data_IF_672258544693
#
_entry.id   IF_672258544693
#
_cell.length_a   1.000
_cell.length_b   1.000
_cell.length_c   1.000
_cell.angle_alpha   90.00
_cell.angle_beta   90.00
_cell.angle_gamma   90.00
#
_symmetry.space_group_name_H-M   'P 1'
#
loop_
_entity.id
_entity.type
_entity.pdbx_description
1 polymer ?
#
# COMPACT_ATOMS: atom_id res chain seq x y z
N UNK A 1 24.07 -13.73 10.57
CA UNK A 1 22.84 -13.27 8.92
C UNK A 1 24.24 -12.94 7.95
N UNK A 2 23.93 -13.96 6.87
CA UNK A 2 24.24 -13.23 5.64
C UNK A 2 23.80 -11.76 5.04
N UNK A 3 24.86 -11.30 4.44
CA UNK A 3 24.50 -9.95 3.36
C UNK A 3 23.53 -10.09 3.00
N UNK A 4 23.08 -11.20 2.27
CA UNK A 4 22.00 -11.40 1.32
C UNK A 4 20.53 -11.17 2.55
N UNK A 5 20.52 -12.28 3.37
CA UNK A 5 19.60 -12.11 4.12
C UNK A 5 19.47 -10.63 4.55
N UNK A 6 20.35 -10.07 5.31
CA UNK A 6 20.24 -8.29 5.66
C UNK A 6 19.81 -7.58 4.23
N UNK A 7 19.58 -7.51 3.39
CA UNK A 7 19.39 -7.02 1.91
C UNK A 7 17.85 -7.48 1.69
N UNK A 8 17.28 -8.66 1.89
CA UNK A 8 16.31 -9.54 1.86
C UNK A 8 15.36 -8.92 3.22
N UNK A 9 15.59 -8.79 4.03
CA UNK A 9 15.36 -7.99 5.56
C UNK A 9 15.20 -6.38 5.49
N UNK A 10 16.18 -5.67 4.49
CA UNK A 10 16.11 -4.63 4.63
C UNK A 10 14.33 -4.13 3.07
N UNK A 11 14.58 -4.94 2.51
CA UNK A 11 13.76 -4.76 1.48
C UNK A 11 12.34 -4.93 2.02
N UNK A 12 11.67 -6.18 2.76
CA UNK A 12 11.04 -6.65 3.70
C UNK A 12 10.64 -5.32 4.27
N UNK A 13 11.47 -4.17 5.43
CA UNK A 13 11.56 -3.40 5.76
C UNK A 13 10.91 -1.92 5.43
N UNK A 14 11.24 -2.23 4.43
CA UNK A 14 10.62 -0.87 3.07
C UNK A 14 9.50 -1.15 2.61
N UNK A 15 9.11 -2.37 2.67
CA UNK A 15 7.86 -2.62 2.36
C UNK A 15 6.58 -2.21 2.95
N UNK A 16 6.91 -3.25 4.32
CA UNK A 16 5.87 -2.66 5.58
C UNK A 16 6.09 -1.07 5.52
N UNK A 17 6.51 -0.40 5.73
CA UNK A 17 7.20 1.17 5.65
C UNK A 17 6.29 2.21 4.89
N UNK A 18 6.36 1.37 3.70
CA UNK A 18 5.52 2.18 2.91
C UNK A 18 4.02 1.65 2.82
N UNK A 19 3.93 0.77 2.95
CA UNK A 19 2.54 0.52 3.12
C UNK A 19 1.61 1.44 4.35
N UNK A 20 2.57 1.52 5.41
CA UNK A 20 2.14 2.23 6.72
C UNK A 20 2.40 3.91 6.51
N UNK A 21 3.31 4.51 5.79
CA UNK A 21 3.84 5.71 5.56
C UNK A 21 2.24 5.84 4.64
N UNK A 22 1.96 5.23 3.61
CA UNK A 22 0.38 5.98 2.23
C UNK A 22 -0.24 5.65 3.48
N UNK A 23 -1.08 4.84 4.27
CA UNK A 23 -2.17 4.97 5.14
C UNK A 23 -2.01 6.03 6.22
N UNK A 24 -1.15 6.67 6.35
CA UNK A 24 -1.53 8.12 7.37
C UNK A 24 -0.79 9.50 6.90
N UNK A 25 -0.50 8.99 5.63
CA UNK A 25 -0.09 10.41 4.64
C UNK A 25 -1.66 10.93 4.05
N UNK A 26 -1.65 12.48 4.19
CA UNK A 26 -2.95 12.97 3.63
C UNK A 26 -3.37 12.70 2.63
N UNK A 27 -4.68 12.70 1.85
CA UNK A 27 -4.68 12.64 0.42
C UNK A 27 -5.48 13.62 0.07
N UNK A 28 -5.78 13.88 -1.50
CA UNK A 28 -7.10 14.40 -2.08
C UNK A 28 -7.51 13.35 -3.11
N UNK A 29 -8.67 13.07 -3.51
CA UNK A 29 -9.33 12.51 -4.33
C UNK A 29 -10.78 13.04 -4.45
N UNK A 30 -10.97 13.30 -6.08
CA UNK A 30 -12.52 14.03 -6.68
C UNK A 30 -12.85 14.83 -6.02
N UNK A 31 -12.28 15.85 -5.68
CA UNK A 31 -12.23 17.50 -4.85
C UNK A 31 -12.50 17.17 -3.07
N UNK A 32 -12.21 15.76 -2.22
CA UNK A 32 -12.50 15.55 -1.26
C UNK A 32 -10.74 15.28 -0.56
N UNK A 33 -10.95 16.06 0.13
CA UNK A 33 -9.45 16.54 1.06
C UNK A 33 -9.17 15.68 2.20
N UNK A 34 -8.57 14.73 2.48
CA UNK A 34 -8.78 14.22 4.00
C UNK A 34 -6.95 14.65 4.37
N UNK A 35 -6.75 15.20 5.78
CA UNK A 35 -5.55 15.96 6.22
C UNK A 35 -4.59 14.68 6.61
N UNK A 36 -3.57 14.91 6.83
CA UNK A 36 -2.65 14.16 7.92
C UNK A 36 -3.60 13.88 9.43
N UNK A 37 -4.04 14.59 10.04
CA UNK A 37 -4.21 15.37 10.92
C UNK A 37 -5.68 14.13 10.96
N UNK A 38 -6.46 14.62 10.32
CA UNK A 38 -7.93 14.31 10.35
C UNK A 38 -7.86 12.40 9.72
N UNK A 39 -6.85 11.53 9.70
CA UNK A 39 -6.91 9.99 9.26
C UNK A 39 -7.51 9.84 11.12
N UNK A 40 -8.61 8.60 10.80
CA UNK A 40 -9.00 7.83 11.98
C UNK A 40 -8.03 6.66 12.22
N UNK A 41 -7.79 6.59 13.50
CA UNK A 41 -6.66 5.78 14.08
C UNK A 41 -6.88 4.53 13.42
N UNK A 42 -8.53 3.83 13.39
CA UNK A 42 -8.62 2.72 12.95
C UNK A 42 -8.19 2.51 11.52
N UNK A 43 -8.23 3.46 10.86
CA UNK A 43 -7.50 3.30 9.59
C UNK A 43 -5.89 2.67 9.38
N UNK A 44 -5.29 3.20 10.60
CA UNK A 44 -3.76 2.49 10.80
C UNK A 44 -3.82 0.79 11.27
N UNK A 45 -2.80 0.65 10.50
CA UNK A 45 -2.44 -1.13 10.81
C UNK A 45 -1.99 -1.33 12.44
N UNK A 46 -2.66 -1.99 12.70
CA UNK A 46 -2.37 -2.15 14.41
C UNK A 46 -0.65 -2.52 14.46
N UNK A 47 -0.14 -3.25 13.65
CA UNK A 47 1.37 -3.67 13.78
C UNK A 47 1.69 -3.55 12.51
N UNK A 48 3.07 -3.19 12.38
CA UNK A 48 3.90 -4.14 11.59
C UNK A 48 4.76 -4.54 11.39
N UNK A 49 5.34 -5.84 10.96
CA UNK A 49 6.69 -6.44 11.51
C UNK A 49 6.98 -6.59 10.16
N UNK A 50 8.82 -7.36 10.36
CA UNK A 50 9.64 -7.99 9.34
C UNK A 50 9.84 -9.42 9.55
N UNK A 51 9.49 -9.33 11.33
CA UNK A 51 9.43 -11.10 11.69
C UNK A 51 8.72 -12.31 10.49
N UNK A 52 9.49 -12.98 9.63
CA UNK A 52 8.79 -14.39 9.19
C UNK A 52 8.27 -14.92 10.17
N UNK A 53 6.66 -15.08 10.51
CA UNK A 53 6.04 -16.05 10.76
C UNK A 53 6.18 -17.18 10.10
N UNK A 54 6.46 -18.50 10.67
CA UNK A 54 6.63 -19.87 9.64
C UNK A 54 5.74 -20.07 8.05
N UNK A 55 4.24 -19.63 8.66
CA UNK A 55 4.00 -19.85 7.15
C UNK A 55 3.74 -18.85 6.03
N UNK A 56 4.44 -17.53 6.64
CA UNK A 56 4.36 -15.97 5.98
C UNK A 56 5.32 -15.21 5.71
N UNK A 57 6.18 -15.26 4.77
CA UNK A 57 7.04 -13.40 4.25
C UNK A 57 6.04 -12.79 4.77
N UNK A 58 5.87 -12.27 6.14
CA UNK A 58 5.84 -10.82 6.60
C UNK A 58 4.15 -10.65 6.31
N UNK A 59 3.51 -11.02 7.04
CA UNK A 59 1.91 -10.50 7.51
C UNK A 59 1.22 -11.59 8.68
N UNK A 60 0.77 -11.17 9.63
CA UNK A 60 -0.25 -12.37 10.18
C UNK A 60 -1.27 -12.58 9.85
N UNK A 61 -1.25 -13.94 8.48
CA UNK A 61 -1.99 -14.25 7.98
C UNK A 61 -2.60 -14.99 8.99
N UNK A 62 -3.92 -14.39 9.97
CA UNK A 62 -4.85 -14.87 10.28
C UNK A 62 -6.12 -13.86 9.60
N UNK A 63 -6.37 -14.48 8.85
CA UNK A 63 -7.87 -13.25 8.19
C UNK A 63 -8.64 -13.22 9.44
N UNK A 64 -7.78 -12.33 10.16
CA UNK A 64 -8.81 -11.47 11.39
C UNK A 64 -9.68 -10.80 9.97
N UNK A 65 -10.50 -10.49 9.92
CA UNK A 65 -11.71 -9.98 9.28
C UNK A 65 -11.03 -8.53 9.54
N UNK A 66 -9.86 -7.93 9.72
CA UNK A 66 -9.53 -6.29 9.90
C UNK A 66 -8.83 -6.03 8.89
N UNK A 67 -8.28 -6.76 7.88
CA UNK A 67 -7.86 -6.51 6.62
C UNK A 67 -8.91 -6.64 5.44
N UNK A 68 -10.26 -8.05 5.36
CA UNK A 68 -10.96 -7.38 4.99
C UNK A 68 -11.41 -5.85 5.59
N UNK A 69 -10.86 -5.10 5.17
CA UNK A 69 -12.07 -3.96 4.72
C UNK A 69 -13.56 -4.52 3.93
N UNK A 70 -14.01 -4.36 4.52
CA UNK A 70 -15.50 -5.24 4.06
C UNK A 70 -15.69 -3.77 2.95
N UNK A 71 -15.53 -4.16 1.50
CA UNK A 71 -15.50 -3.50 0.56
C UNK A 71 -17.12 -2.38 0.92
N UNK A 72 -18.09 -2.96 1.64
CA UNK A 72 -19.01 -2.20 2.23
C UNK A 72 -18.32 -1.25 2.88
N UNK A 73 -17.66 -1.44 4.33
CA UNK A 73 -16.96 -0.56 5.08
C UNK A 73 -16.07 0.48 3.93
N UNK A 74 -15.80 0.80 2.95
CA UNK A 74 -14.98 1.23 2.24
C UNK A 74 -16.18 1.65 0.81
N UNK A 75 -17.21 2.22 1.01
CA UNK A 75 -18.32 2.64 0.04
C UNK A 75 -17.39 4.04 -0.33
N UNK A 76 -16.82 4.82 0.36
CA UNK A 76 -16.23 6.38 -0.39
C UNK A 76 -15.70 5.71 -1.55
N UNK A 77 -15.25 5.74 -2.77
CA UNK A 77 -14.36 6.08 -3.74
C UNK A 77 -12.93 6.18 -3.70
N UNK A 78 -13.01 7.58 -2.89
CA UNK A 78 -11.44 8.11 -2.31
C UNK A 78 -10.80 7.02 -1.46
N UNK A 79 -11.62 6.55 -0.45
CA UNK A 79 -10.82 5.39 -0.07
C UNK A 79 -10.69 4.11 -0.21
N UNK A 80 -11.27 4.03 -1.23
CA UNK A 80 -10.85 2.74 -2.01
C UNK A 80 -9.19 2.86 -3.14
N UNK A 81 -9.66 4.43 -3.69
CA UNK A 81 -8.03 4.59 -4.38
C UNK A 81 -7.55 4.35 -3.80
N UNK A 82 -7.37 5.20 -2.04
CA UNK A 82 -5.79 4.89 -1.38
C UNK A 82 -5.75 3.68 -0.59
N UNK A 83 -6.38 2.88 -0.56
CA UNK A 83 -6.38 1.60 0.12
C UNK A 83 -5.49 0.50 -1.33
N UNK A 84 -6.04 0.54 -2.58
CA UNK A 84 -4.87 0.11 -3.35
C UNK A 84 -3.75 0.76 -3.75
N UNK A 85 -3.89 2.11 -3.72
CA UNK A 85 -2.34 3.24 -3.70
C UNK A 85 -1.33 2.24 -2.08
N UNK A 86 -1.74 2.19 -1.37
CA UNK A 86 -1.42 1.87 0.01
C UNK A 86 -0.58 0.41 -0.14
N UNK A 87 -1.29 -0.51 -0.85
CA UNK A 87 -1.37 -1.91 -1.41
C UNK A 87 -0.36 -2.22 -2.38
N UNK A 88 0.02 -1.20 -2.93
CA UNK A 88 1.16 -1.12 -4.27
C UNK A 88 2.31 -0.78 -3.56
N UNK A 89 2.23 -0.10 -2.74
CA UNK A 89 3.50 0.89 -2.07
C UNK A 89 4.15 0.18 -1.91
N UNK A 90 4.21 -1.22 -1.57
CA UNK A 90 4.80 -1.76 -0.98
C UNK A 90 6.02 -2.57 -1.88
N UNK A 91 5.51 -3.24 -3.03
CA UNK A 91 6.11 -3.42 -4.42
C UNK A 91 6.69 -2.24 -4.86
N UNK A 92 6.19 -1.50 -4.78
CA UNK A 92 6.85 -0.06 -5.84
C UNK A 92 7.58 0.66 -4.83
N UNK A 93 8.04 0.74 -3.59
CA UNK A 93 9.22 1.35 -3.23
C UNK A 93 10.39 0.53 -3.17
N UNK A 94 10.13 -1.24 -3.20
CA UNK A 94 11.19 -2.09 -3.70
C UNK A 94 11.80 -1.93 -5.07
N UNK A 95 10.75 -1.72 -6.12
CA UNK A 95 10.96 -1.43 -7.24
C UNK A 95 11.89 0.03 -7.42
N UNK A 96 11.45 0.85 -6.86
CA UNK A 96 11.94 2.07 -7.18
C UNK A 96 13.17 2.36 -6.26
N UNK A 97 13.51 1.55 -5.43
CA UNK A 97 15.12 1.49 -5.03
C UNK A 97 15.79 0.17 -5.02
N UNK A 98 15.08 -0.23 -6.14
CA UNK A 98 16.42 -1.74 -6.78
C UNK A 98 16.34 -2.51 -5.93
N UNK A 99 15.53 -2.66 -4.88
CA UNK A 99 15.55 -3.95 -3.66
C UNK A 99 15.21 -5.30 -4.45
N UNK A 100 13.99 -5.05 -5.03
CA UNK A 100 13.77 -6.15 -6.11
C UNK A 100 13.64 -6.13 -7.61
N UNK A 101 13.58 -7.11 -8.34
CA UNK A 101 13.50 -7.16 -9.95
C UNK A 101 12.42 -6.38 -10.18
N UNK A 102 11.99 -5.61 -11.47
CA UNK A 102 11.39 -4.77 -11.77
C UNK A 102 10.05 -5.75 -12.45
N UNK A 103 9.03 -5.34 -11.93
CA UNK A 103 7.36 -5.85 -12.70
C UNK A 103 6.88 -5.84 -14.23
N UNK A 104 6.74 -6.40 -14.35
CA UNK A 104 5.72 -5.88 -15.89
C UNK A 104 4.24 -5.90 -14.88
N UNK A 105 3.97 -5.25 -14.27
CA UNK A 105 2.65 -4.79 -13.66
C UNK A 105 1.17 -5.28 -14.56
N UNK A 106 1.55 -5.50 -15.85
CA UNK A 106 0.01 -5.50 -16.96
C UNK A 106 0.05 -6.96 -16.48
N UNK A 107 1.03 -7.84 -16.82
CA UNK A 107 1.77 -9.36 -16.63
C UNK A 107 1.08 -10.10 -15.48
N UNK A 108 2.02 -9.20 -14.04
CA UNK A 108 1.38 -9.52 -12.95
C UNK A 108 0.14 -9.15 -12.39
N UNK A 109 -1.06 -8.80 -12.68
CA UNK A 109 -2.54 -8.36 -12.60
C UNK A 109 -2.64 -9.08 -13.69
N UNK A 110 -2.59 -9.97 -14.92
CA UNK A 110 -3.07 -10.69 -15.78
C UNK A 110 -3.33 -12.23 -15.23
N UNK A 111 -1.94 -12.48 -14.56
CA UNK A 111 -1.53 -13.76 -13.54
C UNK A 111 -2.19 -13.85 -12.28
N UNK A 112 -2.36 -13.02 -11.76
CA UNK A 112 -3.28 -12.84 -10.59
C UNK A 112 -4.72 -12.73 -10.83
N UNK A 113 -4.77 -12.36 -11.76
CA UNK A 113 -6.60 -12.29 -12.58
C UNK A 113 -7.29 -13.38 -11.87
N UNK A 114 -6.99 -14.36 -12.19
CA UNK A 114 -7.63 -15.99 -11.59
C UNK A 114 -7.46 -16.39 -10.30
N UNK A 115 -6.49 -15.98 -9.32
CA UNK A 115 -6.23 -16.66 -7.91
C UNK A 115 -6.51 -15.17 -7.12
N UNK A 116 -8.25 -15.17 -7.04
CA UNK A 116 -8.15 -13.99 -6.11
C UNK A 116 -8.21 -14.31 -4.54
N UNK A 117 -7.59 -15.89 -4.06
CA UNK A 117 -7.78 -16.21 -2.75
C UNK A 117 -6.21 -16.02 -2.00
N UNK A 118 -5.27 -15.49 -3.15
CA UNK A 118 -4.21 -15.18 -2.82
C UNK A 118 -4.07 -14.70 -1.42
N UNK A 119 -2.79 -14.20 -0.37
CA UNK A 119 -2.55 -13.79 0.60
C UNK A 119 -1.75 -12.17 0.24
N UNK A 120 -1.12 -12.50 -1.34
CA UNK A 120 -0.47 -11.30 -1.94
C UNK A 120 -0.88 -9.59 -2.26
N UNK A 121 0.06 -9.05 -2.07
CA UNK A 121 -0.46 -7.57 -2.19
C UNK A 121 -1.36 -7.58 -3.53
N UNK A 122 -0.25 -8.00 -4.91
CA UNK A 122 -1.78 -7.98 -5.94
C UNK A 122 -2.36 -8.61 -6.44
N UNK A 123 -2.65 -9.95 -5.64
CA UNK A 123 -4.61 -10.47 -5.32
C UNK A 123 -5.32 -9.57 -4.55
N UNK A 124 -4.66 -9.09 -3.44
CA UNK A 124 -5.50 -8.31 -2.72
C UNK A 124 -6.05 -7.33 -3.56
N UNK A 125 -5.55 -6.23 -4.16
CA UNK A 125 -5.72 -5.15 -5.30
C UNK A 125 -6.56 -5.82 -6.52
N UNK A 126 -6.23 -6.94 -7.02
CA UNK A 126 -6.54 -7.55 -7.91
C UNK A 126 -8.71 -7.51 -7.71
N UNK A 127 -8.58 -8.42 -6.22
CA UNK A 127 -9.89 -8.65 -6.01
C UNK A 127 -10.87 -7.27 -5.72
N UNK A 128 -10.17 -6.45 -5.13
CA UNK A 128 -10.62 -4.92 -4.95
C UNK A 128 -11.45 -4.48 -6.22
N UNK A 129 -10.43 -4.67 -6.99
CA UNK A 129 -10.39 -4.28 -8.90
C UNK A 129 -11.81 -4.85 -9.22
N UNK A 130 -12.06 -6.33 -8.86
CA UNK A 130 -13.14 -7.08 -9.71
C UNK A 130 -14.32 -6.90 -8.75
N UNK A 131 -14.38 -6.06 -7.54
CA UNK A 131 -15.21 -5.98 -6.50
C UNK A 131 -16.10 -4.79 -7.03
N UNK A 132 -15.33 -3.91 -7.25
CA UNK A 132 -16.06 -2.53 -8.06
C UNK A 132 -16.26 -2.17 -9.49
N UNK A 133 -15.48 -3.24 -10.03
CA UNK A 133 -15.59 -3.24 -11.76
C UNK A 133 -16.58 -4.08 -11.85
N UNK A 134 -18.03 -3.82 -12.82
CA UNK A 134 -18.96 -4.99 -13.31
C UNK A 134 -17.73 -5.58 -13.87
N UNK A 135 -17.93 -6.95 -13.90
CA UNK A 135 -17.22 -8.38 -14.97
C UNK A 135 -17.87 -8.94 -15.69
N UNK A 136 -19.19 -8.10 -15.72
CA UNK A 136 -19.85 -8.70 -16.99
C UNK A 136 -19.86 -7.54 -18.15
N UNK A 137 -19.05 -6.07 -17.72
CA UNK A 137 -19.28 -5.56 -18.93
C UNK A 137 -17.78 -5.82 -19.79
N UNK A 138 -18.45 -5.96 -20.92
CA UNK A 138 -18.12 -5.95 -22.51
C UNK A 138 -16.83 -5.81 -22.45
N UNK A 139 -16.35 -4.63 -21.69
CA UNK A 139 -15.03 -3.93 -21.44
C UNK A 139 -14.03 -3.71 -20.46
N UNK A 140 -14.41 -4.83 -19.63
CA UNK A 140 -13.69 -4.72 -18.41
C UNK A 140 -12.73 -5.18 -18.04
N UNK A 141 -11.91 -5.84 -19.25
CA UNK A 141 -10.42 -6.28 -19.47
C UNK A 141 -9.69 -4.61 -19.57
N UNK A 142 -10.25 -3.98 -20.28
CA UNK A 142 -9.62 -2.29 -20.49
C UNK A 142 -10.18 -1.64 -19.15
N UNK A 143 -10.89 -1.55 -18.88
CA UNK A 143 -11.09 -0.75 -17.58
C UNK A 143 -10.25 -1.12 -16.41
N UNK A 144 -9.92 -2.62 -16.13
CA UNK A 144 -9.56 -3.15 -14.99
C UNK A 144 -7.86 -2.66 -14.99
N UNK A 145 -7.27 -3.07 -16.59
CA UNK A 145 -5.83 -2.79 -16.90
C UNK A 145 -5.49 -1.87 -16.56
N UNK A 146 -6.83 -0.20 -17.42
CA UNK A 146 -6.60 0.65 -17.17
C UNK A 146 -6.43 1.25 -15.68
N UNK A 147 -7.22 0.49 -14.75
CA UNK A 147 -6.84 1.30 -13.26
C UNK A 147 -5.51 0.75 -12.70
N UNK A 148 -5.25 -0.63 -13.31
CA UNK A 148 -3.71 -1.18 -12.65
C UNK A 148 -2.81 0.29 -13.23
N UNK A 149 -2.70 0.33 -14.67
CA UNK A 149 -1.72 0.89 -14.64
C UNK A 149 -1.97 2.40 -13.97
N UNK A 150 -2.66 2.99 -13.89
CA UNK A 150 -3.57 4.51 -13.83
C UNK A 150 -2.78 4.21 -11.62
N UNK A 151 -3.16 3.31 -10.87
CA UNK A 151 -2.73 3.53 -9.83
C UNK A 151 -1.32 3.15 -9.49
N UNK A 152 -0.38 1.99 -10.34
CA UNK A 152 0.66 1.55 -10.34
C UNK A 152 1.27 3.29 -10.51
N UNK A 153 0.92 3.70 -11.93
CA UNK A 153 1.95 5.06 -11.93
C UNK A 153 1.64 6.19 -11.06
N UNK A 154 0.46 5.88 -10.44
CA UNK A 154 0.46 7.15 -9.61
C UNK A 154 1.13 6.85 -7.87
N UNK A 155 1.35 5.27 -7.53
CA UNK A 155 1.82 4.99 -6.53
C UNK A 155 3.68 5.38 -6.71
N UNK A 156 4.20 5.16 -7.73
CA UNK A 156 5.56 5.00 -8.21
C UNK A 156 5.57 6.50 -8.00
N UNK A 157 4.79 7.87 -8.79
CA UNK A 157 5.22 9.14 -8.77
C UNK A 157 5.24 9.65 -7.08
N UNK A 158 3.81 9.05 -6.37
CA UNK A 158 3.87 8.85 -4.81
C UNK A 158 5.09 8.91 -3.94
N UNK A 159 5.83 7.71 -4.79
CA UNK A 159 6.94 7.66 -3.92
C UNK A 159 7.97 8.22 -4.35
N UNK A 160 7.64 9.20 -5.32
CA UNK A 160 8.81 9.91 -5.85
C UNK A 160 9.25 11.58 -4.59
N UNK A 161 8.36 11.70 -4.35
CA UNK A 161 8.03 12.57 -3.18
C UNK A 161 8.88 12.72 -1.85
N UNK A 162 10.05 13.57 -1.65
CA UNK A 162 10.72 13.86 -1.16
C UNK A 162 10.51 13.08 0.85
N UNK A 163 9.23 13.91 1.13
CA UNK A 163 9.10 14.16 2.71
C UNK A 163 8.41 12.10 2.88
N UNK A 164 8.03 11.76 1.65
CA UNK A 164 7.26 10.08 1.76
C UNK A 164 8.54 9.82 1.69
N UNK A 165 9.63 9.60 1.11
CA UNK A 165 10.87 8.69 1.08
C UNK A 165 11.76 8.92 2.11
N UNK A 166 11.77 9.98 2.87
CA UNK A 166 12.01 10.09 3.70
C UNK A 166 11.39 9.51 5.03
N UNK A 167 9.97 9.77 5.18
CA UNK A 167 9.34 9.11 6.04
C UNK A 167 9.07 7.37 6.28
N UNK A 168 9.44 6.96 5.11
CA UNK A 168 9.52 5.31 4.33
C UNK A 168 10.92 4.63 5.00
N UNK A 169 12.12 5.43 4.68
CA UNK A 169 13.37 5.33 4.88
C UNK A 169 13.31 5.46 7.11
N UNK A 170 12.88 6.52 7.44
CA UNK A 170 13.00 6.60 9.13
C UNK A 170 12.15 4.99 9.89
N UNK A 171 10.87 5.05 9.10
CA UNK A 171 9.95 4.04 9.59
C UNK A 171 10.78 2.80 9.68
N UNK A 172 11.43 1.93 8.63
CA UNK A 172 12.06 1.12 7.70
C UNK A 172 13.39 0.74 8.70
N UNK A 173 14.23 1.80 9.05
CA UNK A 173 15.16 2.00 9.94
C UNK A 173 14.70 1.53 11.62
N UNK A 174 13.68 2.25 11.66
CA UNK A 174 12.82 1.70 12.74
C UNK A 174 12.53 0.46 13.44
N UNK A 175 12.17 -0.39 12.07
CA UNK A 175 11.80 -1.45 11.70
C UNK A 175 13.11 -2.50 11.66
N UNK A 176 13.98 -2.24 11.43
CA UNK A 176 15.22 -2.79 11.19
C UNK A 176 15.69 -3.20 12.56
N UNK A 177 15.44 -2.33 13.87
CA UNK A 177 15.71 -2.30 15.48
C UNK A 177 14.58 -2.68 15.70
N UNK A 178 13.41 -2.53 16.15
CA UNK A 178 12.35 -3.06 16.87
C UNK A 178 11.77 -4.20 15.84
N UNK A 179 11.51 -4.55 14.76
CA UNK A 179 11.55 -5.90 14.23
C UNK A 179 9.82 -5.78 14.11
N UNK A 180 9.28 -5.66 15.25
CA UNK A 180 7.83 -5.25 15.42
C UNK A 180 7.52 -3.92 15.89
N UNK A 181 6.55 -3.32 15.05
CA UNK A 181 5.77 -2.24 15.80
C UNK A 181 4.39 -1.82 15.88
N UNK A 182 3.78 -1.80 17.05
CA UNK A 182 2.39 -1.56 17.42
C UNK A 182 1.87 -0.40 17.74
N UNK A 183 0.73 -0.01 17.20
CA UNK A 183 0.04 0.67 17.75
C UNK A 183 0.62 1.91 18.43
N UNK A 184 1.56 1.52 19.78
CA UNK A 184 1.91 2.99 20.67
C UNK A 184 3.66 3.32 20.12
N UNK A 185 3.82 2.53 19.08
CA UNK A 185 5.08 2.86 18.34
C UNK A 185 4.55 3.60 17.24
N UNK A 186 3.75 3.66 16.48
CA UNK A 186 3.61 3.80 15.66
C UNK A 186 2.69 5.49 15.83
N UNK A 187 1.90 5.50 17.26
CA UNK A 187 1.76 6.94 18.07
C UNK A 187 3.11 7.58 17.71
N UNK A 188 4.12 6.90 18.41
CA UNK A 188 5.03 7.79 18.47
C UNK A 188 6.10 8.06 17.19
N UNK A 189 6.15 7.07 16.28
CA UNK A 189 6.54 7.58 15.24
C UNK A 189 5.85 8.45 14.10
N UNK A 190 4.70 8.78 14.41
CA UNK A 190 3.50 9.55 13.93
C UNK A 190 4.49 11.09 14.59
N UNK A 191 5.03 11.58 15.64
CA UNK A 191 5.42 12.79 16.01
C UNK A 191 7.35 13.09 15.15
N UNK A 192 7.16 11.70 15.26
CA UNK A 192 8.63 11.67 14.00
C UNK A 192 8.34 12.12 13.18
N UNK A 193 7.80 11.79 12.20
CA UNK A 193 7.54 11.56 10.73
C UNK A 193 7.08 12.93 9.99
N UNK A 194 6.12 14.19 11.45
CA UNK A 194 6.15 15.41 11.58
C UNK A 194 7.54 16.34 10.83
N UNK A 195 8.17 15.93 11.63
CA UNK A 195 9.87 16.35 11.24
C UNK A 195 9.99 15.99 9.75
N UNK A 196 9.64 15.25 9.26
CA UNK A 196 10.03 15.19 7.74
C UNK A 196 9.06 15.95 6.74
N UNK A 197 7.94 16.71 7.27
CA UNK A 197 7.47 17.13 6.59
C UNK A 197 5.78 16.53 5.82
N UNK A 198 5.41 15.50 6.48
CA UNK A 198 4.72 14.42 6.21
C UNK A 198 3.32 15.10 6.55
N UNK A 199 3.52 15.80 7.68
CA UNK A 199 2.30 16.55 7.73
C UNK A 199 1.61 17.66 6.93
N UNK A 200 2.26 18.00 5.91
CA UNK A 200 2.36 19.07 4.82
C UNK A 200 2.09 18.48 3.54
N UNK A 201 2.51 16.95 3.73
CA UNK A 201 2.17 16.50 2.23
C UNK A 201 0.59 15.86 2.21
N UNK A 202 0.47 16.11 1.02
CA UNK A 202 -1.19 15.70 0.41
C UNK A 202 -1.12 14.98 -0.69
N UNK A 203 -0.86 13.58 -1.09
CA UNK A 203 -0.99 13.11 -1.63
C UNK A 203 -2.37 12.78 -2.90
N UNK A 204 -2.19 12.92 -4.29
CA UNK A 204 -3.24 12.80 -5.25
C UNK A 204 -3.24 11.81 -5.23
N UNK A 205 -4.52 11.20 -5.32
CA UNK A 205 -5.41 9.63 -5.64
C UNK A 205 -6.05 9.67 -6.70
N UNK A 206 -5.54 8.76 -7.81
CA UNK A 206 -7.00 8.55 -9.10
C UNK A 206 -7.70 8.01 -8.51
N UNK A 207 -9.35 8.36 -9.28
CA UNK A 207 -10.54 7.32 -9.07
C UNK A 207 -10.31 6.80 -9.71
N UNK A 208 -11.03 5.48 -9.35
CA UNK A 208 -11.21 4.00 -9.65
C UNK A 208 -12.15 4.67 -11.01
N UNK A 209 -11.25 3.84 -12.05
CA UNK A 209 -12.43 4.13 -13.61
C UNK A 209 -13.47 3.29 -13.48
N UNK A 210 -14.71 3.28 -13.58
CA UNK A 210 -16.05 1.95 -14.04
C UNK A 210 -16.03 2.15 -15.23
N UNK A 211 -15.53 3.16 -16.27
CA UNK A 211 -16.15 3.18 -17.54
C UNK A 211 -14.52 3.14 -18.49
N UNK A 212 -14.44 3.07 -19.66
CA UNK A 212 -13.69 3.57 -20.61
C UNK A 212 -13.83 4.68 -20.93
N UNK A 213 -12.88 5.43 -20.78
CA UNK A 213 -12.91 7.30 -20.82
C UNK A 213 -12.43 7.42 -22.32
#
# INVERSE_FOLDING_TARGET
MSDKEKNELWATAMHEAAHLVIAITGYECEGITVSYYDKPLNDIPVAISIVRKDDSSGYNDVPSDIERADIKSLQDKHRQSRHIVRILAGFAVEESCELSPKFDIVNEFYENRGNLAGGHDFNKVARILYDLIDYEAVNFDDIYFSNVQSFWGATLAILQTPSIRKAICITAKTLMVKKTMYVEDLKRLRTRLEFTGLDKCCISLPPVQLTVG
#
